data_IF_267339801026
#
_entry.id   IF_267339801026
#
_cell.length_a   1.000
_cell.length_b   1.000
_cell.length_c   1.000
_cell.angle_alpha   90.00
_cell.angle_beta   90.00
_cell.angle_gamma   90.00
#
_symmetry.space_group_name_H-M   'P 1'
#
loop_
_entity.id
_entity.type
_entity.pdbx_description
1 polymer ?
#
# COMPACT_ATOMS: atom_id res chain seq x y z
N UNK A 1 13.61 -16.40 5.57
CA UNK A 1 12.93 -16.16 4.94
C UNK A 1 12.91 -14.74 5.88
N UNK A 2 13.41 -13.77 5.38
CA UNK A 2 13.17 -12.27 5.64
C UNK A 2 12.68 -11.36 4.84
N UNK A 3 11.37 -10.73 5.54
CA UNK A 3 10.84 -9.29 4.73
C UNK A 3 11.05 -8.52 5.76
N UNK A 4 11.54 -7.73 4.73
CA UNK A 4 11.46 -6.16 4.68
C UNK A 4 10.65 -5.74 4.41
N UNK A 5 9.61 -4.58 5.32
CA UNK A 5 8.79 -3.60 5.31
C UNK A 5 9.21 -2.02 5.42
N UNK A 6 9.22 -1.22 4.50
CA UNK A 6 9.78 0.19 4.47
C UNK A 6 8.22 0.98 4.45
N UNK A 7 8.21 1.72 4.88
CA UNK A 7 6.80 3.12 4.70
C UNK A 7 7.89 3.74 3.77
N UNK A 8 6.87 4.46 2.52
CA UNK A 8 7.20 4.81 2.13
C UNK A 8 6.47 6.45 2.14
N UNK A 9 5.13 6.00 1.88
CA UNK A 9 4.31 7.28 1.49
C UNK A 9 2.91 7.09 2.78
N UNK A 10 2.21 8.37 3.25
CA UNK A 10 1.27 8.16 3.81
C UNK A 10 0.04 9.04 3.23
N UNK A 11 -1.43 8.64 2.85
CA UNK A 11 -2.43 9.62 2.54
C UNK A 11 -3.40 9.69 3.41
N UNK A 12 -4.22 10.49 3.25
CA UNK A 12 -5.12 10.97 4.46
C UNK A 12 -6.37 11.00 3.87
N UNK A 13 -7.69 10.70 4.22
CA UNK A 13 -9.27 10.83 3.55
C UNK A 13 -9.93 11.75 4.79
N UNK A 14 -10.90 12.39 4.05
CA UNK A 14 -11.56 13.58 4.97
C UNK A 14 -12.08 12.55 5.63
N UNK A 15 -12.40 11.75 5.62
CA UNK A 15 -13.14 10.75 6.79
C UNK A 15 -12.46 10.47 8.06
N UNK A 16 -11.27 10.50 7.79
CA UNK A 16 -10.12 9.94 8.80
C UNK A 16 -9.34 8.65 8.57
N UNK A 17 -9.87 8.29 7.19
CA UNK A 17 -8.98 7.07 6.71
C UNK A 17 -7.86 7.22 6.08
N UNK A 18 -6.86 6.28 6.35
CA UNK A 18 -5.31 6.29 6.07
C UNK A 18 -4.87 5.64 5.07
N UNK A 19 -4.31 5.62 3.98
CA UNK A 19 -3.39 4.78 2.86
C UNK A 19 -2.37 4.61 3.28
N UNK A 20 -1.40 3.73 3.73
CA UNK A 20 0.47 3.97 3.64
C UNK A 20 0.93 3.14 2.54
N UNK A 21 1.77 3.83 2.02
CA UNK A 21 2.15 2.60 1.01
C UNK A 21 3.57 2.28 1.51
N UNK A 22 3.80 0.98 1.41
CA UNK A 22 5.27 0.53 1.59
C UNK A 22 5.77 -0.10 0.74
N UNK A 23 7.28 -0.10 0.88
CA UNK A 23 8.39 -1.30 0.09
C UNK A 23 8.61 -2.59 1.05
N UNK A 24 8.15 -3.42 0.28
CA UNK A 24 8.26 -5.16 0.51
C UNK A 24 9.76 -5.64 0.08
N UNK A 25 10.64 -5.98 0.46
CA UNK A 25 11.82 -7.00 0.16
C UNK A 25 11.89 -8.68 0.77
N UNK A 26 11.48 -9.45 0.19
CA UNK A 26 11.53 -10.74 0.01
C UNK A 26 12.66 -11.05 -0.18
N UNK A 27 13.39 -11.78 0.82
CA UNK A 27 14.57 -12.78 0.36
C UNK A 27 14.18 -14.27 -0.06
N UNK A 28 14.61 -14.56 -1.29
CA UNK A 28 14.06 -15.68 -1.64
C UNK A 28 14.95 -16.74 -1.80
N UNK A 29 15.23 -18.00 -2.63
CA UNK A 29 16.39 -18.75 -2.72
C UNK A 29 17.08 -18.40 -3.92
N UNK A 30 16.76 -17.86 -4.80
CA UNK A 30 17.19 -17.12 -6.13
C UNK A 30 17.49 -15.69 -6.14
N UNK A 31 17.05 -14.61 -5.13
CA UNK A 31 17.48 -13.77 -5.10
C UNK A 31 16.49 -12.58 -4.05
N UNK A 32 16.72 -11.41 -3.58
CA UNK A 32 16.14 -10.64 -3.53
C UNK A 32 15.01 -9.77 -4.26
N UNK A 33 13.62 -9.86 -4.12
CA UNK A 33 12.34 -9.30 -4.72
C UNK A 33 11.98 -8.42 -4.09
N UNK A 34 12.08 -7.19 -4.48
CA UNK A 34 11.01 -5.93 -4.05
C UNK A 34 9.97 -5.75 -4.65
N UNK A 35 8.78 -5.51 -4.05
CA UNK A 35 7.48 -5.10 -4.67
C UNK A 35 6.79 -3.91 -3.67
N UNK A 36 5.58 -3.51 -4.35
CA UNK A 36 5.21 -2.15 -3.06
C UNK A 36 3.96 -2.87 -2.75
N UNK A 37 3.18 -2.47 -1.95
CA UNK A 37 2.06 -2.35 -1.26
C UNK A 37 1.26 -1.08 -0.65
N UNK A 38 0.36 -1.36 -0.66
CA UNK A 38 -1.15 -0.34 -0.20
C UNK A 38 -1.42 -0.70 1.24
N UNK A 39 -2.03 -0.58 2.13
CA UNK A 39 -2.39 -0.60 3.36
C UNK A 39 -3.41 0.02 3.51
N UNK A 40 -4.98 -0.02 3.22
CA UNK A 40 -6.23 1.00 3.98
C UNK A 40 -6.78 0.83 5.24
N UNK A 41 -6.56 1.67 6.05
CA UNK A 41 -7.46 1.79 7.38
C UNK A 41 -8.49 2.83 7.41
N UNK A 42 -9.31 2.51 8.44
CA UNK A 42 -10.48 3.07 8.09
C UNK A 42 -10.08 4.29 8.92
N UNK A 43 -11.20 5.11 9.70
CA UNK A 43 -10.85 6.32 10.30
C UNK A 43 -10.63 5.94 12.07
N UNK A 44 -10.76 4.64 12.62
CA UNK A 44 -10.63 4.08 14.10
C UNK A 44 -9.59 3.23 13.81
N UNK A 45 -8.38 3.54 13.06
CA UNK A 45 -7.20 2.96 12.45
C UNK A 45 -7.01 1.64 12.34
N UNK A 46 -8.25 0.62 11.99
CA UNK A 46 -8.52 -0.49 11.57
C UNK A 46 -7.83 -1.09 10.26
N UNK A 47 -7.08 -2.24 10.03
CA UNK A 47 -6.97 -2.35 8.77
C UNK A 47 -8.00 -2.63 7.96
N UNK A 48 -8.60 -2.33 6.77
CA UNK A 48 -9.93 -2.70 6.24
C UNK A 48 -8.85 -3.50 4.89
N UNK A 49 -8.02 -3.32 4.28
CA UNK A 49 -7.23 -4.42 3.56
C UNK A 49 -6.12 -4.26 3.52
N UNK A 50 -5.14 -5.18 2.53
CA UNK A 50 -4.20 -4.94 2.07
C UNK A 50 -3.56 -5.61 0.33
N UNK A 51 -3.46 -4.47 -0.31
CA UNK A 51 -2.92 -4.46 -2.11
C UNK A 51 -1.87 -5.06 -2.14
N UNK A 52 -0.89 -5.93 -2.77
CA UNK A 52 0.49 -5.58 -3.31
C UNK A 52 0.31 -5.74 -4.63
N UNK A 53 1.33 -4.96 -5.08
CA UNK A 53 1.71 -4.15 -6.28
C UNK A 53 2.94 -5.25 -6.48
N UNK A 54 3.36 -6.48 -7.17
CA UNK A 54 4.67 -7.08 -8.04
C UNK A 54 5.28 -6.71 -8.90
N UNK A 55 4.35 -5.96 -9.92
CA UNK A 55 4.64 -5.25 -10.98
C UNK A 55 4.86 -3.86 -11.29
N UNK A 56 4.22 -3.53 -10.58
CA UNK A 56 3.87 -1.84 -11.12
C UNK A 56 5.34 -0.94 -10.20
N UNK A 57 4.99 0.02 -10.71
CA UNK A 57 6.16 1.08 -10.07
C UNK A 57 5.36 2.16 -9.20
N UNK A 58 6.41 2.45 -8.25
CA UNK A 58 5.77 3.28 -7.13
C UNK A 58 4.79 4.26 -7.49
N UNK A 59 5.41 5.00 -8.50
CA UNK A 59 4.29 6.08 -8.78
C UNK A 59 2.85 6.00 -8.81
N UNK A 60 2.71 4.32 -9.87
CA UNK A 60 1.38 3.77 -9.73
C UNK A 60 0.37 3.68 -8.45
N UNK A 61 1.65 3.16 -7.30
CA UNK A 61 1.00 2.97 -6.41
C UNK A 61 0.71 3.97 -5.19
N UNK A 62 1.49 5.07 -5.63
CA UNK A 62 1.63 6.24 -4.81
C UNK A 62 0.26 7.14 -5.44
N UNK A 63 -0.23 6.71 -7.14
CA UNK A 63 -1.32 7.75 -7.43
C UNK A 63 -2.98 6.45 -7.29
N UNK A 64 -2.74 5.19 -7.02
CA UNK A 64 -3.77 4.56 -6.38
C UNK A 64 -3.98 4.92 -4.92
N UNK A 65 -3.29 4.82 -3.99
CA UNK A 65 -3.24 5.28 -2.75
C UNK A 65 -3.83 6.81 -2.86
N UNK A 66 -3.52 7.66 -3.41
CA UNK A 66 -4.11 9.13 -3.38
C UNK A 66 -5.61 8.98 -4.29
N UNK A 67 -5.77 8.72 -5.50
CA UNK A 67 -6.99 8.24 -5.74
C UNK A 67 -7.95 7.54 -4.67
N UNK A 68 -7.24 6.41 -4.17
CA UNK A 68 -8.71 6.37 -3.00
C UNK A 68 -9.07 7.13 -1.49
N UNK A 69 -8.10 8.07 -1.02
CA UNK A 69 -8.40 9.46 -0.48
C UNK A 69 -8.98 10.17 -1.34
N UNK A 70 -8.78 10.36 -2.05
CA UNK A 70 -9.87 11.33 -3.01
C UNK A 70 -11.51 10.53 -3.53
N UNK A 71 -11.70 9.06 -3.64
CA UNK A 71 -12.87 8.77 -3.59
C UNK A 71 -13.18 8.40 -5.11
N UNK A 72 -11.94 8.03 -5.91
CA UNK A 72 -11.98 7.55 -6.90
C UNK A 72 -11.85 6.55 -7.13
N UNK A 73 -10.74 5.95 -6.38
CA UNK A 73 -10.62 4.70 -6.15
C UNK A 73 -11.58 3.77 -5.39
N UNK A 74 -12.46 2.84 -6.27
CA UNK A 74 -13.03 2.14 -4.39
C UNK A 74 -12.67 0.68 -4.43
N UNK A 75 -12.25 0.22 -2.94
CA UNK A 75 -11.95 -0.81 -2.92
C UNK A 75 -12.75 -1.98 -2.72
N UNK A 76 -12.84 -2.66 -3.72
CA UNK A 76 -13.89 -3.55 -3.66
C UNK A 76 -15.62 -3.52 -3.81
N UNK A 77 -16.59 -3.31 -4.65
CA UNK A 77 -17.69 -3.68 -4.47
C UNK A 77 -18.64 -4.97 -3.84
#
# INVERSE_FOLDING_TARGET
>A
MVEHKRLISKYYKDDGGIAKVFQNTEGRADGEHSFYSISYYNPTGTLITKEEFKNNSLSYVEDAAENWTLGIKKLGS
#
